data_IF_226675690642
#
_entry.id   IF_226675690642
#
_cell.length_a   1.000
_cell.length_b   1.000
_cell.length_c   1.000
_cell.angle_alpha   90.00
_cell.angle_beta   90.00
_cell.angle_gamma   90.00
#
_symmetry.space_group_name_H-M   'P 1'
#
loop_
_entity.id
_entity.type
_entity.pdbx_description
1 polymer ?
#
# COMPACT_ATOMS: atom_id res chain seq x y z
N UNK A 1 -8.31 -7.10 20.03
CA UNK A 1 -6.82 -6.43 20.75
C UNK A 1 -6.80 -5.52 19.04
N UNK A 2 -7.11 -4.11 19.04
CA UNK A 2 -6.87 -3.60 18.04
C UNK A 2 -5.18 -3.53 17.95
N UNK A 3 -4.83 -3.75 16.72
CA UNK A 3 -3.07 -4.08 16.18
C UNK A 3 -2.63 -2.64 16.84
N UNK A 4 -1.49 -2.64 17.45
CA UNK A 4 -0.73 -1.68 18.30
C UNK A 4 -0.22 -0.66 16.38
N UNK A 5 0.01 -1.04 15.50
CA UNK A 5 0.96 -0.76 14.50
C UNK A 5 -0.05 0.44 13.27
N UNK A 6 0.00 1.53 13.19
CA UNK A 6 -0.08 1.89 12.19
C UNK A 6 -0.33 1.66 10.93
N UNK A 7 -1.54 1.18 10.34
CA UNK A 7 -2.11 0.83 9.25
C UNK A 7 -2.68 2.05 7.98
N UNK A 8 -2.00 1.54 6.84
CA UNK A 8 -2.42 2.76 5.92
C UNK A 8 -4.04 2.03 4.91
N UNK A 9 -5.00 2.07 5.66
CA UNK A 9 -6.01 1.09 4.96
C UNK A 9 -7.16 2.11 4.18
N UNK A 10 -7.62 3.66 5.12
CA UNK A 10 -8.18 4.26 4.31
C UNK A 10 -7.04 5.66 4.84
N UNK A 11 -8.04 6.73 3.74
CA UNK A 11 -6.98 8.60 3.86
C UNK A 11 -7.67 9.10 4.78
N UNK A 12 -8.82 9.06 5.70
CA UNK A 12 -9.98 9.63 6.67
C UNK A 12 -9.10 8.63 8.39
N UNK A 13 -8.64 7.50 8.07
CA UNK A 13 -7.59 7.57 9.32
C UNK A 13 -6.84 8.21 9.86
N UNK A 14 -6.40 9.37 8.79
CA UNK A 14 -4.66 10.04 9.15
C UNK A 14 -5.58 11.73 9.13
N UNK A 15 -4.90 12.74 9.73
CA UNK A 15 -5.33 13.89 9.37
C UNK A 15 -4.29 14.44 8.54
N UNK A 16 -5.19 15.72 7.56
CA UNK A 16 -4.59 16.07 6.66
C UNK A 16 -2.86 16.50 6.50
N UNK A 17 -2.72 17.08 7.76
CA UNK A 17 -0.90 17.30 7.79
C UNK A 17 -0.33 16.40 7.84
N UNK A 18 -0.87 15.09 8.01
CA UNK A 18 -0.09 13.86 8.04
C UNK A 18 0.33 13.22 6.24
N UNK A 19 -0.98 13.72 5.69
CA UNK A 19 -0.80 13.60 4.28
C UNK A 19 0.13 14.11 3.65
N UNK A 20 -0.16 15.14 3.95
CA UNK A 20 1.29 16.59 3.08
C UNK A 20 2.52 16.23 3.82
N UNK A 21 2.92 15.88 4.72
CA UNK A 21 3.95 15.37 5.17
C UNK A 21 4.40 14.21 4.20
N UNK A 22 3.68 13.11 4.70
CA UNK A 22 3.79 11.98 3.34
C UNK A 22 4.17 12.44 2.11
N UNK A 23 3.47 13.24 1.03
CA UNK A 23 3.47 13.73 0.25
C UNK A 23 4.76 14.64 0.00
N UNK A 24 5.37 15.25 1.00
CA UNK A 24 6.34 16.08 0.95
C UNK A 24 8.08 15.30 1.18
N UNK A 25 7.82 13.91 1.67
CA UNK A 25 8.76 12.79 1.70
C UNK A 25 8.86 12.40 0.53
N UNK A 26 7.57 12.02 0.10
CA UNK A 26 7.89 11.48 -1.53
C UNK A 26 8.55 12.45 -2.36
N UNK A 27 8.28 13.56 -2.49
CA UNK A 27 9.08 14.71 -3.54
C UNK A 27 10.52 14.43 -2.99
N UNK A 28 10.81 14.67 -1.86
CA UNK A 28 12.46 14.53 -1.44
C UNK A 28 13.23 12.87 -1.53
N UNK A 29 12.43 12.46 -1.79
CA UNK A 29 12.60 10.87 -2.39
C UNK A 29 13.03 10.61 -3.83
N UNK A 30 12.16 11.08 -4.35
CA UNK A 30 12.12 11.76 -5.70
C UNK A 30 13.50 11.99 -6.18
N UNK A 31 13.38 13.91 -5.67
CA UNK A 31 14.74 14.15 -5.59
C UNK A 31 16.15 13.56 -5.26
N UNK A 32 16.27 12.81 -4.72
CA UNK A 32 17.03 12.50 -3.79
C UNK A 32 17.03 11.08 -3.15
N UNK A 33 17.15 9.61 -4.20
CA UNK A 33 16.48 8.56 -4.29
C UNK A 33 17.85 7.95 -3.58
N UNK A 34 18.79 8.38 -3.76
CA UNK A 34 20.26 7.67 -3.10
C UNK A 34 20.31 7.76 -1.81
N UNK A 35 19.60 8.90 -0.95
CA UNK A 35 19.72 9.30 0.22
C UNK A 35 18.65 8.23 0.86
N UNK A 36 17.57 7.51 0.77
CA UNK A 36 17.03 6.77 1.13
C UNK A 36 17.20 5.22 0.52
N UNK A 37 18.17 4.69 -0.29
CA UNK A 37 18.48 3.35 -0.90
C UNK A 37 18.62 2.27 0.10
N UNK A 38 19.27 2.90 1.72
CA UNK A 38 19.29 2.16 2.51
C UNK A 38 17.77 1.97 3.72
N UNK A 39 16.97 2.95 4.06
CA UNK A 39 15.82 3.07 4.50
C UNK A 39 15.10 2.03 5.45
N UNK A 40 15.01 0.67 3.92
CA UNK A 40 14.03 -0.65 4.59
C UNK A 40 15.52 -1.56 4.49
N UNK A 41 16.76 -1.82 4.81
CA UNK A 41 17.69 -2.53 5.36
C UNK A 41 17.26 -3.16 6.32
N UNK A 42 17.56 -4.88 5.56
CA UNK A 42 17.23 -5.99 6.42
C UNK A 42 15.49 -6.24 6.98
N UNK A 43 14.73 -5.18 5.75
CA UNK A 43 13.37 -5.29 6.36
C UNK A 43 12.76 -6.03 5.10
N UNK A 44 11.60 -6.90 5.21
CA UNK A 44 10.91 -7.64 4.14
C UNK A 44 9.32 -7.07 4.44
N UNK A 45 9.46 -6.92 3.17
CA UNK A 45 7.50 -6.28 2.49
C UNK A 45 7.06 -7.81 1.91
N UNK A 46 5.85 -8.15 2.44
CA UNK A 46 4.92 -9.13 1.56
C UNK A 46 3.89 -8.54 0.85
N UNK A 47 3.98 -8.76 -0.57
CA UNK A 47 2.49 -8.69 -1.50
C UNK A 47 1.54 -9.71 -1.93
N UNK A 48 0.55 -9.65 -1.57
CA UNK A 48 -0.26 -10.15 -1.39
C UNK A 48 -1.56 -10.06 -2.17
N UNK A 49 -1.27 -10.15 -3.52
CA UNK A 49 -2.57 -9.41 -4.36
C UNK A 49 -3.27 -10.74 -4.94
N UNK A 50 -4.71 -10.65 -4.36
CA UNK A 50 -5.94 -11.41 -4.74
C UNK A 50 -6.29 -11.31 -6.04
N UNK A 51 -6.08 -10.29 -6.67
CA UNK A 51 -6.79 -10.23 -8.24
C UNK A 51 -5.49 -9.86 -8.67
N UNK A 52 -5.24 -9.92 -10.08
CA UNK A 52 -4.32 -8.81 -11.04
C UNK A 52 -4.34 -7.86 -11.14
N UNK A 53 -3.06 -7.25 -10.54
CA UNK A 53 -3.04 -5.79 -10.95
C UNK A 53 -1.61 -5.48 -10.84
N UNK A 54 -0.23 -5.54 -11.92
CA UNK A 54 0.86 -5.97 -12.45
C UNK A 54 1.63 -4.66 -12.22
N UNK A 55 0.71 -2.96 -12.26
CA UNK A 55 1.42 -2.46 -12.10
C UNK A 55 1.41 -1.40 -10.75
N UNK A 56 0.48 -2.02 -9.83
CA UNK A 56 0.57 -1.75 -8.45
C UNK A 56 1.06 -2.54 -7.83
N UNK A 57 1.70 -3.80 -8.16
CA UNK A 57 2.36 -4.48 -8.02
C UNK A 57 3.67 -4.45 -7.80
N UNK A 58 4.51 -4.32 -9.04
CA UNK A 58 5.61 -3.52 -9.64
C UNK A 58 6.59 -2.82 -8.71
N UNK A 59 4.79 -1.57 -8.73
CA UNK A 59 5.28 -0.71 -8.03
C UNK A 59 5.65 -0.40 -6.79
N UNK A 60 5.34 -1.00 -5.94
CA UNK A 60 5.48 -1.42 -4.04
C UNK A 60 5.84 -2.61 -4.19
N UNK A 61 6.72 -3.28 -5.40
CA UNK A 61 7.88 -4.29 -4.96
C UNK A 61 9.68 -3.31 -5.57
N UNK A 62 8.96 -2.04 -6.36
CA UNK A 62 10.27 -1.76 -6.87
C UNK A 62 10.54 -0.37 -5.72
N UNK A 63 9.86 0.03 -5.08
CA UNK A 63 9.88 0.90 -4.15
C UNK A 63 10.76 0.31 -3.11
N UNK A 64 10.27 -1.13 -2.60
CA UNK A 64 10.98 -1.70 -1.83
C UNK A 64 12.46 -2.12 -1.60
N UNK A 65 12.53 -2.61 -3.14
CA UNK A 65 13.70 -3.11 -3.33
C UNK A 65 14.62 -1.84 -3.58
N UNK A 66 14.07 -0.53 -4.13
CA UNK A 66 15.20 1.01 -4.20
C UNK A 66 15.32 1.60 -2.64
N UNK A 67 14.74 1.44 -1.63
CA UNK A 67 14.78 1.21 -0.49
C UNK A 67 15.87 0.21 0.46
N UNK A 68 16.01 -0.72 0.08
CA UNK A 68 16.97 -1.50 0.23
C UNK A 68 16.65 -3.01 0.88
N UNK A 69 15.18 -2.74 1.04
CA UNK A 69 14.12 -3.74 1.27
C UNK A 69 14.36 -5.18 0.43
N UNK A 70 13.64 -6.48 1.14
CA UNK A 70 13.29 -7.54 0.48
C UNK A 70 11.88 -7.87 0.28
N UNK A 71 11.62 -8.85 -0.42
CA UNK A 71 9.73 -9.36 -0.92
C UNK A 71 9.81 -10.68 -0.74
N UNK A 72 8.52 -11.10 -0.48
CA UNK A 72 7.98 -12.44 -0.20
C UNK A 72 6.69 -12.04 -0.72
N UNK A 73 5.72 -13.02 -1.45
CA UNK A 73 4.79 -12.92 -1.12
C UNK A 73 4.38 -13.17 -2.90
N UNK A 74 2.66 -13.25 -3.15
CA UNK A 74 2.00 -14.11 -4.22
C UNK A 74 1.05 -12.92 -5.00
N UNK A 75 0.99 -13.28 -6.39
CA UNK A 75 -0.15 -12.40 -7.21
C UNK A 75 -0.62 -13.12 -7.81
N UNK A 76 -0.78 -14.09 -7.28
CA UNK A 76 -2.68 -14.81 -8.07
C UNK A 76 -2.61 -16.30 -6.78
N UNK A 77 -3.89 -15.80 -6.29
CA UNK A 77 -4.20 -16.44 -5.06
C UNK A 77 -4.44 -18.47 -5.10
N UNK A 78 -4.24 -18.53 -6.42
CA UNK A 78 -4.76 -19.99 -6.94
C UNK A 78 -3.38 -20.86 -7.10
N UNK A 79 -2.18 -20.12 -6.84
CA UNK A 79 -0.91 -20.87 -6.40
C UNK A 79 -0.75 -20.39 -5.26
N UNK A 80 -1.40 -20.08 -4.05
CA UNK A 80 -1.25 -20.18 -2.76
C UNK A 80 -2.30 -21.10 -1.76
N UNK A 81 -2.20 -21.11 -0.79
CA UNK A 81 -2.69 -21.98 -0.10
C UNK A 81 -4.39 -21.41 0.22
N UNK A 82 -4.58 -20.49 0.10
CA UNK A 82 -5.83 -19.89 -0.51
C UNK A 82 -6.51 -20.58 -1.46
N UNK A 83 -6.03 -21.33 -2.53
CA UNK A 83 -6.84 -21.96 -3.33
C UNK A 83 -7.49 -23.40 -2.56
N UNK A 84 -6.93 -23.74 -1.37
CA UNK A 84 -7.29 -24.85 -0.28
C UNK A 84 -8.35 -24.53 0.50
N UNK A 85 -8.86 -23.46 0.77
CA UNK A 85 -9.60 -23.27 1.52
C UNK A 85 -8.70 -22.24 2.34
N UNK A 86 -7.81 -21.85 2.92
CA UNK A 86 -7.11 -20.71 3.88
C UNK A 86 -8.27 -19.66 4.03
N UNK A 87 -8.32 -19.07 5.40
CA UNK A 87 -8.95 -17.59 4.64
C UNK A 87 -7.97 -16.68 4.71
N UNK A 88 -8.47 -15.66 4.88
CA UNK A 88 -7.94 -14.45 4.42
C UNK A 88 -7.23 -13.78 6.00
N UNK A 89 -7.90 -14.29 7.35
CA UNK A 89 -7.26 -14.57 8.46
C UNK A 89 -5.96 -15.04 8.71
N UNK A 90 -5.74 -16.02 8.32
CA UNK A 90 -5.39 -17.37 8.69
C UNK A 90 -4.09 -16.71 8.04
N UNK A 91 -4.04 -16.87 6.59
CA UNK A 91 -2.92 -16.26 5.74
C UNK A 91 -2.13 -14.92 6.16
N UNK A 92 -3.29 -13.52 6.26
CA UNK A 92 -2.79 -12.46 6.68
C UNK A 92 -1.51 -12.87 8.40
N UNK A 93 -2.53 -13.76 9.04
CA UNK A 93 -1.44 -13.93 10.74
C UNK A 93 -0.12 -14.34 10.21
N UNK A 94 -0.35 -15.66 9.67
CA UNK A 94 1.03 -16.55 8.95
C UNK A 94 1.73 -15.48 8.56
N UNK A 95 1.70 -14.83 6.61
CA UNK A 95 2.57 -14.24 6.73
C UNK A 95 2.89 -12.88 7.52
N UNK A 96 2.05 -12.45 8.31
CA UNK A 96 2.62 -11.02 9.09
C UNK A 96 3.46 -11.11 9.97
N UNK A 97 4.21 -12.86 10.31
CA UNK A 97 5.24 -13.24 10.99
C UNK A 97 6.16 -13.06 10.42
N UNK A 98 6.67 -12.91 8.81
CA UNK A 98 7.64 -13.39 7.95
C UNK A 98 7.77 -11.93 7.48
N UNK A 99 7.01 -11.07 7.99
CA UNK A 99 7.45 -10.28 6.61
C UNK A 99 7.17 -8.81 7.86
N UNK A 100 8.37 -7.43 7.86
CA UNK A 100 7.80 -6.37 8.36
C UNK A 100 6.46 -5.12 7.84
N UNK A 101 6.19 -5.93 6.90
CA UNK A 101 4.99 -5.13 6.71
C UNK A 101 4.29 -5.92 5.18
N UNK A 102 2.73 -5.36 5.20
CA UNK A 102 1.87 -6.05 4.46
C UNK A 102 1.38 -5.62 3.30
N UNK A 103 1.93 -5.48 2.44
CA UNK A 103 0.81 -4.54 1.00
C UNK A 103 -0.44 -5.92 0.33
N UNK A 104 -1.81 -5.23 0.69
CA UNK A 104 -2.86 -5.75 0.32
C UNK A 104 -3.40 -5.88 -0.77
N UNK A 105 -4.02 -5.98 -2.03
CA UNK A 105 -4.85 -6.02 -2.96
C UNK A 105 -5.93 -6.99 -3.22
N UNK A 106 -7.34 -6.38 -3.14
CA UNK A 106 -7.82 -7.63 -2.97
C UNK A 106 -9.28 -7.47 -3.63
N UNK A 107 -10.13 -8.03 -4.11
CA UNK A 107 -11.38 -7.70 -4.82
C UNK A 107 -12.89 -7.24 -3.79
N UNK A 108 -12.47 -7.61 -2.47
CA UNK A 108 -13.53 -7.42 -1.93
C UNK A 108 -13.32 -6.02 -0.83
N UNK A 109 -14.48 -5.33 -1.24
CA UNK A 109 -14.16 -3.77 -0.21
C UNK A 109 -13.92 -4.39 1.18
N UNK A 110 -13.17 -3.74 2.06
CA UNK A 110 -13.12 -3.73 3.43
C UNK A 110 -12.02 -5.01 3.85
N UNK A 111 -11.40 -5.72 2.85
CA UNK A 111 -10.48 -6.83 3.53
C UNK A 111 -9.26 -6.65 3.99
N UNK A 112 -8.90 -5.18 3.54
CA UNK A 112 -7.27 -5.09 3.98
C UNK A 112 -7.71 -4.20 5.38
N UNK A 113 -9.01 -3.83 5.69
CA UNK A 113 -9.27 -3.76 7.08
C UNK A 113 -9.22 -4.88 7.58
N UNK A 114 -9.90 -5.66 7.39
CA UNK A 114 -10.21 -7.23 7.98
C UNK A 114 -8.57 -7.51 8.11
N UNK A 115 -7.42 -7.47 6.60
CA UNK A 115 -5.94 -8.17 7.47
C UNK A 115 -6.07 -6.86 8.38
N UNK A 116 -5.67 -5.82 8.21
CA UNK A 116 -5.52 -4.96 9.53
C UNK A 116 -5.51 -5.85 11.01
N UNK A 117 -6.44 -5.78 11.17
CA UNK A 117 -7.39 -6.72 12.57
C UNK A 117 -6.77 -8.04 13.00
N UNK A 118 -5.88 -8.73 12.01
CA UNK A 118 -5.81 -9.74 11.99
C UNK A 118 -3.73 -9.70 12.14
N UNK A 119 -3.16 -8.43 11.36
CA UNK A 119 -1.56 -9.12 11.13
C UNK A 119 -1.14 -8.43 12.77
N UNK A 120 0.22 -8.79 12.66
CA UNK A 120 1.16 -8.60 13.64
C UNK A 120 2.34 -7.26 13.03
N UNK A 121 2.00 -7.03 11.65
CA UNK A 121 2.69 -5.79 11.15
C UNK A 121 1.50 -5.24 10.56
N UNK A 122 2.30 -3.55 10.10
CA UNK A 122 1.24 -2.53 9.38
C UNK A 122 0.92 -3.45 8.21
N UNK A 123 -0.04 -3.36 7.83
CA UNK A 123 -1.15 -3.44 6.47
C UNK A 123 -1.02 -2.13 6.09
N UNK A 124 -0.77 -1.89 4.31
CA UNK A 124 -0.99 -1.05 3.19
C UNK A 124 -2.50 -1.33 2.19
N UNK A 125 -3.38 -0.78 2.15
CA UNK A 125 -4.13 -1.22 1.15
C UNK A 125 -4.20 -0.61 -0.40
N UNK A 126 -3.58 -1.58 -0.90
CA UNK A 126 -3.27 -1.37 -2.38
C UNK A 126 -4.28 -1.28 -3.90
N UNK A 127 -5.48 -1.17 -2.96
CA UNK A 127 -6.59 -1.66 -3.90
C UNK A 127 -7.25 -2.75 -3.01
N UNK A 128 -9.03 -2.07 -2.88
CA UNK A 128 -9.70 -3.11 -2.10
C UNK A 128 -10.95 -2.93 -2.75
N UNK A 129 -11.01 -3.40 -4.46
CA UNK A 129 -12.44 -3.12 -5.62
C UNK A 129 -12.58 -2.02 -5.67
N UNK A 130 -13.63 -1.51 -6.17
CA UNK A 130 -13.81 0.18 -6.45
C UNK A 130 -13.76 1.26 -5.51
N UNK A 131 -13.59 0.58 -4.23
CA UNK A 131 -13.92 1.76 -3.31
C UNK A 131 -12.58 2.43 -2.67
N UNK A 132 -11.76 1.97 -1.98
CA UNK A 132 -10.43 2.89 -1.81
C UNK A 132 -9.12 2.25 -2.22
N UNK A 133 -8.12 3.41 -2.64
CA UNK A 133 -6.86 3.13 -3.03
C UNK A 133 -5.73 4.14 -2.41
N UNK A 134 -5.88 4.49 -1.32
CA UNK A 134 -5.09 4.97 -1.03
C UNK A 134 -3.61 5.77 -1.31
N UNK A 135 -2.77 4.64 -1.39
CA UNK A 135 -1.68 4.92 -2.07
C UNK A 135 -1.46 5.65 -3.57
N UNK A 136 -2.65 5.39 -4.58
CA UNK A 136 -2.99 6.18 -5.64
C UNK A 136 -3.46 7.59 -5.53
N UNK A 137 -4.25 7.97 -4.34
CA UNK A 137 -4.43 9.35 -3.96
C UNK A 137 -2.87 9.96 -3.81
N UNK A 138 -2.34 9.04 -2.63
CA UNK A 138 -1.21 9.95 -2.66
C UNK A 138 -0.20 10.34 -3.90
N UNK A 139 -0.37 9.49 -4.70
CA UNK A 139 0.37 9.38 -6.00
C UNK A 139 0.45 10.95 -6.66
N UNK A 140 -1.34 10.77 -6.70
CA UNK A 140 -1.97 11.88 -7.57
C UNK A 140 -1.69 13.12 -7.05
N UNK A 141 -1.63 13.60 -5.73
CA UNK A 141 -1.77 14.41 -4.86
C UNK A 141 0.05 14.81 -4.94
N UNK A 142 0.95 13.72 -4.84
CA UNK A 142 2.49 14.36 -5.26
C UNK A 142 2.74 14.60 -6.99
N UNK A 143 1.84 14.27 -7.94
CA UNK A 143 2.30 14.66 -9.14
C UNK A 143 1.60 15.71 -9.33
N UNK A 144 0.45 16.25 -8.58
CA UNK A 144 0.02 17.52 -8.65
C UNK A 144 0.69 18.77 -7.94
N UNK A 145 1.48 18.45 -6.94
CA UNK A 145 2.81 18.97 -6.87
C UNK A 145 3.78 19.70 -7.08
N UNK A 146 3.98 18.44 -8.17
CA UNK A 146 5.34 18.44 -8.37
C UNK A 146 5.27 19.50 -10.07
N UNK A 147 3.72 19.14 -10.35
CA UNK A 147 3.88 19.81 -11.70
C UNK A 147 2.66 21.48 -11.42
N UNK A 148 2.02 21.26 -10.28
CA UNK A 148 1.96 23.24 -9.94
C UNK A 148 2.39 23.44 -8.66
N UNK A 149 3.49 23.23 -8.10
CA UNK A 149 4.12 23.44 -7.01
C UNK A 149 3.14 23.76 -5.73
N UNK A 150 1.93 23.51 -5.69
CA UNK A 150 1.31 23.54 -4.70
C UNK A 150 -0.08 23.01 -4.77
N UNK A 151 -0.67 22.68 -3.39
CA UNK A 151 -1.57 21.78 -2.96
C UNK A 151 -2.62 22.32 -2.26
N UNK A 152 -2.35 24.04 -2.59
CA UNK A 152 -3.78 24.59 -1.92
C UNK A 152 -4.97 24.93 -3.00
N UNK A 153 -5.98 25.25 -2.66
CA UNK A 153 -7.25 25.37 -3.79
C UNK A 153 -7.41 24.20 -4.25
N UNK A 154 -7.80 22.69 -3.59
CA UNK A 154 -7.92 21.56 -4.56
C UNK A 154 -8.95 21.96 -5.31
N UNK A 155 -9.37 21.32 -6.44
CA UNK A 155 -10.17 21.11 -7.08
C UNK A 155 -10.55 19.57 -6.94
N UNK A 156 -11.93 19.94 -6.28
CA UNK A 156 -12.48 18.66 -5.29
C UNK A 156 -12.51 17.24 -6.32
N UNK A 157 -11.53 16.17 -5.48
CA UNK A 157 -10.77 15.25 -6.03
C UNK A 157 -11.98 14.06 -5.96
N UNK A 158 -13.09 14.26 -5.45
CA UNK A 158 -14.52 13.25 -5.34
C UNK A 158 -14.11 12.08 -6.58
N UNK A 159 -13.70 12.06 -7.13
CA UNK A 159 -13.67 11.04 -8.75
C UNK A 159 -12.87 10.42 -9.41
N UNK A 160 -11.58 10.63 -8.19
CA UNK A 160 -10.22 9.96 -8.68
C UNK A 160 -10.64 8.52 -8.51
N UNK A 161 -11.53 7.77 -9.07
CA UNK A 161 -11.30 6.44 -9.08
C UNK A 161 -10.61 5.69 -9.90
N UNK A 162 -9.61 5.20 -9.30
CA UNK A 162 -8.58 3.88 -10.18
C UNK A 162 -9.45 3.88 -11.44
N UNK A 163 -9.56 4.17 -12.85
CA UNK A 163 -10.21 3.94 -13.59
C UNK A 163 -9.04 2.63 -14.43
N UNK A 164 -9.08 1.48 -13.79
CA UNK A 164 -8.62 0.26 -14.51
C UNK A 164 -9.55 0.53 -15.75
N UNK A 165 -8.43 1.27 -17.01
CA UNK A 165 -8.94 1.03 -18.42
C UNK A 165 -8.86 -0.19 -18.96
N UNK A 166 -10.34 -1.11 -18.93
CA UNK A 166 -10.28 -2.70 -19.36
C UNK A 166 -9.18 -2.26 -21.02
#
# INVERSE_FOLDING_TARGET
MISNHPHLIDLDDYPAQWWLNVVDLGEKISKHPEIYSGACHNKIMATLFYEPSTRTQMSFQTAMLRLGGRLIGFDNPANSSVSKGETLKDTTKIVSSYADILVMRHPVAGAAKAAALSADCPVINAGDSGHLHPTQTLTDLLTLKCEKGRLDHPVSYTHLRAHETE
#
